data_IF_568757924833
#
_entry.id   IF_568757924833
#
_cell.length_a   1.000
_cell.length_b   1.000
_cell.length_c   1.000
_cell.angle_alpha   90.00
_cell.angle_beta   90.00
_cell.angle_gamma   90.00
#
_symmetry.space_group_name_H-M   'P 1'
#
loop_
_entity.id
_entity.type
_entity.pdbx_description
1 polymer ?
#
# COMPACT_ATOMS: atom_id res chain seq x y z
N UNK A 1 -10.67 -89.24 14.22
CA UNK A 1 -9.33 -88.90 13.94
C UNK A 1 -9.42 -87.12 13.09
N UNK A 2 -10.10 -87.33 12.53
CA UNK A 2 -10.10 -85.79 11.35
C UNK A 2 -11.01 -84.52 11.94
N UNK A 3 -11.56 -84.81 13.07
CA UNK A 3 -12.06 -83.45 13.78
C UNK A 3 -10.86 -82.72 14.89
N UNK A 4 -9.76 -83.05 15.51
CA UNK A 4 -9.15 -82.68 15.91
C UNK A 4 -7.76 -82.49 15.42
N UNK A 5 -7.46 -82.57 13.96
CA UNK A 5 -6.61 -82.35 13.54
C UNK A 5 -7.28 -80.86 12.26
N UNK A 6 -8.74 -80.43 12.04
CA UNK A 6 -9.04 -79.25 11.60
C UNK A 6 -9.27 -78.60 13.15
N UNK A 7 -9.57 -78.93 14.52
CA UNK A 7 -9.56 -78.04 15.32
C UNK A 7 -7.90 -77.08 15.79
N UNK A 8 -6.84 -77.90 15.51
CA UNK A 8 -5.61 -77.60 15.47
C UNK A 8 -5.27 -76.78 14.33
N UNK A 9 -5.78 -77.04 13.14
CA UNK A 9 -5.45 -75.98 12.30
C UNK A 9 -6.27 -74.78 12.22
N UNK A 10 -7.13 -74.79 12.74
CA UNK A 10 -7.62 -73.55 12.86
C UNK A 10 -7.52 -72.32 13.94
N UNK A 11 -6.81 -73.33 15.36
CA UNK A 11 -6.09 -72.73 15.95
C UNK A 11 -4.77 -72.45 16.11
N UNK A 12 -3.91 -73.05 15.20
CA UNK A 12 -2.86 -72.36 14.58
C UNK A 12 -3.70 -71.34 13.65
N UNK A 13 -4.43 -70.97 12.74
CA UNK A 13 -4.73 -69.56 11.90
C UNK A 13 -4.84 -68.39 13.11
N UNK A 14 -5.78 -69.08 13.49
CA UNK A 14 -6.00 -68.15 15.15
C UNK A 14 -4.92 -67.51 15.26
N UNK A 15 -4.41 -68.02 16.16
CA UNK A 15 -2.97 -67.67 16.31
C UNK A 15 -1.85 -66.81 15.27
N UNK A 16 -1.86 -67.16 14.33
CA UNK A 16 -0.80 -66.30 12.84
C UNK A 16 -1.62 -65.14 13.20
N UNK A 17 -3.08 -65.54 12.76
CA UNK A 17 -3.71 -63.89 12.67
C UNK A 17 -3.64 -63.05 14.02
N UNK A 18 -3.75 -63.56 15.35
CA UNK A 18 -3.34 -63.03 16.41
C UNK A 18 -1.78 -61.73 16.35
N UNK A 19 -0.94 -62.72 15.49
CA UNK A 19 0.57 -62.19 15.45
C UNK A 19 0.62 -61.42 14.27
N UNK A 20 -0.15 -61.51 13.39
CA UNK A 20 0.11 -60.42 12.37
C UNK A 20 -0.92 -59.27 12.55
N UNK A 21 -2.19 -59.46 13.78
CA UNK A 21 -2.82 -58.26 14.07
C UNK A 21 -1.73 -57.22 15.19
N UNK A 22 -1.12 -58.04 15.97
CA UNK A 22 -0.24 -57.44 17.03
C UNK A 22 1.00 -56.55 16.23
N UNK A 23 1.57 -56.82 15.64
CA UNK A 23 2.45 -56.26 14.22
C UNK A 23 2.10 -55.16 13.42
N UNK A 24 0.83 -55.32 13.19
CA UNK A 24 0.46 -54.48 11.82
C UNK A 24 -0.07 -53.48 13.24
N UNK A 25 -0.78 -53.23 14.44
CA UNK A 25 -0.89 -52.61 15.76
C UNK A 25 0.58 -51.93 15.73
N UNK A 26 1.35 -52.61 16.13
CA UNK A 26 2.81 -52.02 16.25
C UNK A 26 3.69 -51.24 15.40
N UNK A 27 2.98 -51.53 13.96
CA UNK A 27 3.47 -50.50 12.52
C UNK A 27 2.72 -49.19 12.44
N UNK A 28 1.42 -49.22 13.11
CA UNK A 28 0.27 -48.14 13.06
C UNK A 28 0.87 -47.33 14.12
N UNK A 29 1.33 -47.94 15.59
CA UNK A 29 1.66 -47.15 16.23
C UNK A 29 3.01 -46.39 16.18
N UNK A 30 4.20 -46.52 15.41
CA UNK A 30 5.09 -46.25 15.06
C UNK A 30 5.17 -45.38 13.56
N UNK A 31 4.14 -45.54 12.91
CA UNK A 31 3.40 -44.63 11.63
C UNK A 31 2.76 -43.34 12.69
N UNK A 32 1.91 -43.11 13.47
CA UNK A 32 1.62 -41.96 14.14
C UNK A 32 2.19 -40.93 15.47
N UNK A 33 3.77 -41.68 15.34
CA UNK A 33 4.61 -40.95 16.29
C UNK A 33 4.93 -40.40 15.30
N UNK A 34 4.84 -38.59 15.30
CA UNK A 34 5.64 -38.03 14.83
C UNK A 34 7.00 -38.07 14.78
N UNK A 35 7.46 -37.99 14.21
CA UNK A 35 9.55 -37.81 14.09
C UNK A 35 9.81 -36.35 14.67
N UNK A 36 10.76 -36.22 15.39
CA UNK A 36 11.29 -34.68 15.51
C UNK A 36 11.26 -34.02 14.59
N UNK A 37 12.03 -34.32 13.79
CA UNK A 37 12.14 -33.58 12.27
C UNK A 37 10.41 -33.22 11.94
N UNK A 38 9.35 -33.73 11.89
CA UNK A 38 8.28 -33.03 11.93
C UNK A 38 7.38 -32.42 12.89
N UNK A 39 7.96 -32.88 14.11
CA UNK A 39 7.32 -31.54 15.36
C UNK A 39 8.33 -30.00 14.76
N UNK A 40 9.83 -30.01 14.60
CA UNK A 40 10.24 -29.11 14.17
C UNK A 40 9.35 -28.11 13.02
N UNK A 41 9.36 -28.83 12.20
CA UNK A 41 8.99 -28.14 10.90
C UNK A 41 7.51 -27.83 10.76
N UNK A 42 6.72 -28.77 12.10
CA UNK A 42 5.84 -27.98 12.37
C UNK A 42 5.34 -26.67 13.34
N UNK A 43 6.27 -26.76 14.29
CA UNK A 43 6.21 -25.92 15.04
C UNK A 43 7.13 -24.37 13.93
N UNK A 44 7.95 -24.90 13.02
CA UNK A 44 8.59 -23.65 12.32
C UNK A 44 7.16 -22.87 11.27
N UNK A 45 6.46 -23.91 10.79
CA UNK A 45 5.30 -23.62 9.95
C UNK A 45 4.52 -22.82 10.99
N UNK A 46 4.14 -23.05 12.07
CA UNK A 46 3.09 -22.35 13.15
C UNK A 46 3.82 -20.75 13.37
N UNK A 47 5.48 -20.72 13.62
CA UNK A 47 5.94 -20.21 13.91
C UNK A 47 6.07 -18.79 12.25
N UNK A 48 5.73 -18.95 11.40
CA UNK A 48 6.33 -18.56 10.10
C UNK A 48 4.76 -18.45 9.62
N UNK A 49 3.78 -18.67 10.32
CA UNK A 49 2.18 -18.46 9.65
C UNK A 49 1.99 -17.26 10.69
N UNK A 50 2.56 -17.34 12.19
CA UNK A 50 1.97 -16.13 13.34
C UNK A 50 2.74 -15.07 12.41
N UNK A 51 4.09 -15.29 12.01
CA UNK A 51 4.66 -13.72 11.64
C UNK A 51 4.33 -12.93 10.35
N UNK A 52 3.53 -13.89 9.61
CA UNK A 52 2.91 -13.42 8.26
C UNK A 52 1.52 -12.88 8.72
N UNK A 53 0.65 -13.38 9.61
CA UNK A 53 -0.66 -12.85 10.03
C UNK A 53 0.05 -11.59 10.51
N UNK A 54 1.08 -11.45 11.55
CA UNK A 54 1.40 -10.42 12.29
C UNK A 54 1.64 -8.81 10.87
N UNK A 55 2.59 -9.90 10.02
CA UNK A 55 3.09 -8.31 8.87
C UNK A 55 1.94 -7.79 8.64
N UNK A 56 0.76 -8.78 7.61
CA UNK A 56 -0.30 -8.36 7.22
C UNK A 56 -1.39 -7.66 7.63
N UNK A 57 -1.34 -8.09 8.91
CA UNK A 57 -2.46 -7.08 10.22
C UNK A 57 -1.40 -5.60 10.47
N UNK A 58 -0.24 -5.71 10.76
CA UNK A 58 0.56 -4.31 10.61
C UNK A 58 0.55 -3.29 9.64
N UNK A 59 0.88 -4.31 8.41
CA UNK A 59 0.63 -2.90 7.30
C UNK A 59 -0.85 -3.08 7.06
N UNK A 60 -1.97 -3.59 7.09
CA UNK A 60 -3.31 -3.04 6.86
C UNK A 60 -3.88 -1.86 7.94
N UNK A 61 -2.69 -2.27 9.15
CA UNK A 61 -3.08 -0.77 10.21
C UNK A 61 -2.75 0.43 9.41
N UNK A 62 -1.35 0.34 8.99
CA UNK A 62 -0.39 0.96 8.76
C UNK A 62 -0.86 1.53 7.25
N UNK A 63 -1.68 1.47 6.50
CA UNK A 63 -1.93 1.63 5.15
C UNK A 63 -3.40 2.50 5.30
N UNK A 64 -4.49 1.61 6.61
CA UNK A 64 -5.09 2.87 7.05
C UNK A 64 -5.18 4.51 6.85
N UNK A 65 -3.98 4.23 7.84
CA UNK A 65 -3.87 5.40 8.72
C UNK A 65 -2.82 6.28 7.75
N UNK A 66 -2.22 5.84 6.83
CA UNK A 66 -1.30 6.74 5.71
C UNK A 66 -2.64 7.23 4.54
N UNK A 67 -3.69 6.44 4.42
CA UNK A 67 -4.79 6.80 3.39
C UNK A 67 -5.02 8.22 4.21
N UNK A 68 -5.78 8.02 5.22
CA UNK A 68 -6.76 8.83 5.91
C UNK A 68 -5.88 10.22 6.04
N UNK A 69 -4.40 10.21 5.95
CA UNK A 69 -3.42 11.55 6.87
C UNK A 69 -3.47 11.81 5.09
N UNK A 70 -3.02 10.98 4.39
CA UNK A 70 -2.88 11.74 2.97
C UNK A 70 -4.06 12.12 2.30
N UNK A 71 -4.93 11.76 2.50
CA UNK A 71 -6.90 12.14 2.36
C UNK A 71 -6.59 13.43 2.75
N UNK A 72 -6.54 14.14 3.75
CA UNK A 72 -6.64 15.17 4.54
C UNK A 72 -5.74 15.78 3.84
N UNK A 73 -3.92 15.46 3.80
CA UNK A 73 -3.27 16.66 3.46
C UNK A 73 -3.31 17.21 2.01
N UNK A 74 -3.78 16.23 1.27
CA UNK A 74 -4.26 16.60 -0.13
C UNK A 74 -5.65 17.52 -0.29
N UNK A 75 -6.68 17.39 0.41
CA UNK A 75 -7.72 17.89 0.43
C UNK A 75 -7.45 19.32 0.64
N UNK A 76 -6.62 19.75 1.90
CA UNK A 76 -5.74 21.04 2.42
C UNK A 76 -4.90 21.37 1.61
N UNK A 77 -4.05 20.84 0.57
CA UNK A 77 -2.98 21.49 -0.18
C UNK A 77 -4.09 21.84 -1.40
N UNK A 78 -4.75 21.44 -2.42
CA UNK A 78 -5.66 21.33 -3.25
C UNK A 78 -6.77 22.62 -2.81
N UNK A 79 -6.97 22.61 -1.28
CA UNK A 79 -7.87 23.66 -0.97
C UNK A 79 -7.12 25.14 -1.15
N UNK A 80 -6.25 25.04 -0.89
CA UNK A 80 -5.27 26.58 -1.18
C UNK A 80 -4.69 26.72 -2.41
N UNK A 81 -4.57 25.71 -3.18
CA UNK A 81 -3.85 26.00 -4.57
C UNK A 81 -4.94 26.75 -5.74
N UNK A 82 -6.67 26.33 -5.19
CA UNK A 82 -7.49 26.71 -5.93
C UNK A 82 -8.74 27.62 -5.75
N UNK A 83 -8.00 28.26 -4.24
CA UNK A 83 -8.89 29.70 -3.39
C UNK A 83 -9.93 29.16 -2.52
N UNK A 84 -9.65 27.84 -1.81
CA UNK A 84 -11.13 27.44 -1.02
C UNK A 84 -12.04 26.81 -1.68
N UNK A 85 -11.94 26.73 -2.92
CA UNK A 85 -13.21 25.86 -3.58
C UNK A 85 -12.98 24.35 -2.70
N UNK A 86 -13.97 23.81 -1.85
CA UNK A 86 -14.04 22.71 -1.28
C UNK A 86 -14.67 22.02 -2.18
N UNK A 87 -13.44 21.02 -2.47
CA UNK A 87 -13.03 19.72 -3.01
C UNK A 87 -12.92 18.66 -2.34
N UNK A 88 -13.13 17.63 -1.80
CA UNK A 88 -12.83 16.66 -0.99
C UNK A 88 -12.42 15.75 -1.87
N UNK A 89 -11.12 15.47 -2.07
CA UNK A 89 -10.13 14.26 -2.69
C UNK A 89 -10.09 13.16 -1.57
N UNK A 90 -10.73 11.92 -2.32
CA UNK A 90 -10.37 10.53 -1.29
C UNK A 90 -10.17 9.81 -2.49
N UNK A 91 -8.80 8.90 -2.08
CA UNK A 91 -8.01 8.13 -2.71
C UNK A 91 -8.98 6.12 -2.75
N UNK A 92 -9.49 6.03 -3.88
CA UNK A 92 -9.63 4.42 -4.25
C UNK A 92 -8.71 4.05 -4.98
N UNK A 93 -8.06 3.04 -3.83
CA UNK A 93 -6.88 1.70 -3.92
C UNK A 93 -7.60 1.02 -5.44
N UNK A 94 -8.33 1.32 -5.85
CA UNK A 94 -9.06 0.30 -7.00
C UNK A 94 -8.79 1.41 -8.73
N UNK A 95 -9.39 2.65 -8.35
CA UNK A 95 -9.55 3.76 -9.13
C UNK A 95 -8.74 5.00 -8.94
N UNK A 96 -7.71 4.85 -8.54
CA UNK A 96 -6.94 6.50 -8.53
C UNK A 96 -7.32 7.18 -7.48
N UNK A 97 -7.52 8.69 -7.58
CA UNK A 97 -7.48 9.88 -7.01
C UNK A 97 -9.23 9.49 -7.62
N UNK A 98 -9.62 10.56 -6.67
CA UNK A 98 -11.59 10.23 -7.02
C UNK A 98 -11.30 11.78 -5.86
N UNK A 99 -12.04 12.77 -7.05
CA UNK A 99 -12.74 14.03 -6.49
C UNK A 99 -14.04 13.76 -6.20
N UNK A 100 -14.89 14.66 -5.11
CA UNK A 100 -15.68 15.08 -4.64
C UNK A 100 -16.22 15.88 -4.52
N UNK A 101 -16.32 16.66 -5.15
CA UNK A 101 -17.63 17.85 -5.19
C UNK A 101 -18.49 18.09 -4.37
N UNK A 102 -18.62 19.07 -3.61
CA UNK A 102 -20.14 19.28 -2.61
C UNK A 102 -21.02 18.40 -2.49
N UNK A 103 -20.17 17.25 -2.50
CA UNK A 103 -21.58 15.30 -1.88
C UNK A 103 -21.64 15.06 -3.31
N UNK A 104 -21.36 15.43 -4.14
CA UNK A 104 -21.57 14.65 -5.00
C UNK A 104 -19.87 14.10 -6.24
N UNK A 105 -19.91 12.66 -5.68
CA UNK A 105 -18.99 11.97 -6.22
C UNK A 105 -19.11 11.74 -7.70
N UNK A 106 -18.10 12.53 -8.78
CA UNK A 106 -18.36 12.55 -10.36
C UNK A 106 -16.45 11.85 -10.42
N UNK A 107 -16.99 10.83 -11.62
CA UNK A 107 -15.95 10.09 -12.04
C UNK A 107 -14.82 11.39 -12.48
N UNK A 108 -13.64 10.89 -12.38
CA UNK A 108 -12.24 11.30 -12.58
C UNK A 108 -12.37 12.22 -14.40
N UNK A 109 -13.06 11.10 -15.59
CA UNK A 109 -13.24 11.66 -16.62
C UNK A 109 -14.47 13.02 -16.29
N UNK A 110 -14.95 12.68 -15.45
CA UNK A 110 -15.89 14.41 -15.63
C UNK A 110 -15.57 15.61 -15.30
N UNK A 111 -13.76 15.87 -14.61
CA UNK A 111 -13.41 16.90 -14.61
C UNK A 111 -12.90 17.68 -15.63
N UNK A 112 -11.82 18.73 -15.21
CA UNK A 112 -10.91 19.44 -16.50
C UNK A 112 -10.26 18.92 -16.76
N UNK A 113 -9.76 18.30 -17.74
CA UNK A 113 -7.74 18.06 -17.91
C UNK A 113 -7.16 19.02 -15.94
N UNK A 114 -7.01 20.26 -16.57
CA UNK A 114 -6.40 21.04 -15.15
C UNK A 114 -6.56 20.49 -14.37
N UNK A 115 -7.97 20.84 -13.59
CA UNK A 115 -8.41 20.23 -12.52
C UNK A 115 -8.21 18.87 -12.01
N UNK A 116 -7.87 17.86 -12.68
CA UNK A 116 -6.79 16.55 -12.10
C UNK A 116 -5.51 16.93 -12.55
N UNK A 117 -4.81 17.53 -13.15
CA UNK A 117 -3.58 17.78 -12.79
C UNK A 117 -3.54 18.51 -11.28
N UNK A 118 -4.45 19.52 -10.83
CA UNK A 118 -3.71 19.92 -9.80
C UNK A 118 -3.89 19.20 -8.51
N UNK A 119 -4.82 18.09 -9.17
CA UNK A 119 -5.26 16.96 -7.43
C UNK A 119 -4.13 15.62 -7.75
N UNK A 120 -3.54 15.66 -9.08
CA UNK A 120 -2.36 14.92 -8.99
C UNK A 120 -1.18 15.38 -8.79
N UNK A 121 -0.95 16.48 -8.13
CA UNK A 121 0.29 17.71 -7.67
C UNK A 121 -0.27 17.90 -5.83
N UNK A 122 -1.82 17.68 -5.49
CA UNK A 122 -1.55 18.11 -4.51
C UNK A 122 -0.98 16.53 -4.21
N UNK A 123 -1.32 15.49 -5.19
CA UNK A 123 -1.16 13.99 -4.09
C UNK A 123 0.15 13.93 -3.87
N UNK A 124 0.95 14.15 -5.14
CA UNK A 124 2.29 14.57 -5.24
C UNK A 124 3.29 15.49 -3.95
N UNK A 125 2.61 16.76 -3.63
CA UNK A 125 3.29 16.91 -2.34
C UNK A 125 2.58 16.70 -1.14
N UNK A 126 1.65 16.06 -1.02
CA UNK A 126 1.39 15.05 0.15
C UNK A 126 1.97 13.90 0.75
N UNK A 127 1.96 13.39 -0.48
CA UNK A 127 2.53 11.90 -0.21
C UNK A 127 4.45 12.57 -0.24
N UNK A 128 4.89 13.13 -0.46
CA UNK A 128 6.19 13.56 -0.35
C UNK A 128 6.41 14.39 0.72
N UNK A 129 5.26 15.45 1.48
CA UNK A 129 5.70 15.56 3.00
C UNK A 129 5.25 14.19 3.80
N UNK A 130 4.26 13.46 3.80
CA UNK A 130 4.23 11.99 4.33
C UNK A 130 5.35 11.32 4.18
N UNK A 131 6.00 11.57 3.23
CA UNK A 131 7.86 10.29 3.33
C UNK A 131 8.82 11.11 3.91
N UNK A 132 8.89 12.37 3.87
CA UNK A 132 10.01 13.13 4.25
C UNK A 132 9.68 14.11 5.93
N UNK A 133 9.50 12.81 6.18
CA UNK A 133 8.97 13.53 7.95
C UNK A 133 10.46 13.85 8.63
N UNK A 134 11.25 13.18 8.35
CA UNK A 134 12.82 13.29 9.21
C UNK A 134 13.46 14.48 8.74
N UNK A 135 13.49 14.36 7.01
CA UNK A 135 14.63 15.47 6.85
C UNK A 135 13.67 16.55 5.43
N UNK A 136 13.54 17.38 5.36
CA UNK A 136 13.09 18.47 3.96
C UNK A 136 13.88 18.36 2.93
N UNK A 137 13.32 16.99 2.53
CA UNK A 137 14.15 16.77 1.08
C UNK A 137 13.92 17.83 0.33
N UNK A 138 14.75 18.05 -0.89
CA UNK A 138 13.86 18.92 -2.46
C UNK A 138 12.77 18.43 -3.07
N UNK A 139 12.27 19.17 -3.27
CA UNK A 139 11.27 18.53 -4.52
C UNK A 139 11.68 18.90 -6.04
N UNK A 140 11.99 18.04 -6.88
CA UNK A 140 11.72 18.46 -7.93
C UNK A 140 10.65 18.32 -9.17
N UNK A 141 10.28 19.25 -9.51
CA UNK A 141 9.45 19.73 -10.28
C UNK A 141 9.27 19.72 -11.93
N UNK A 142 8.80 18.80 -12.46
CA UNK A 142 9.60 19.10 -14.20
C UNK A 142 8.44 19.29 -15.15
N UNK A 143 8.23 20.07 -15.61
CA UNK A 143 7.32 20.65 -16.65
C UNK A 143 5.43 20.35 -16.23
N UNK A 144 5.70 20.42 -14.57
CA UNK A 144 4.56 20.16 -13.94
C UNK A 144 3.06 20.73 -13.94
N UNK A 145 3.35 22.13 -14.39
CA UNK A 145 2.38 23.27 -14.79
C UNK A 145 2.38 24.05 -16.29
N UNK A 146 2.64 22.28 -17.07
CA UNK A 146 2.45 23.06 -18.62
C UNK A 146 0.82 23.37 -19.48
N UNK A 147 -0.63 22.65 -18.35
CA UNK A 147 -1.38 22.93 -19.41
C UNK A 147 -1.93 24.00 -17.61
N UNK A 148 -1.51 24.77 -16.97
CA UNK A 148 -2.41 25.28 -15.88
C UNK A 148 -2.29 26.88 -17.00
N UNK A 149 -3.49 27.58 -16.67
CA UNK A 149 -3.71 29.10 -17.16
C UNK A 149 -3.00 29.60 -15.84
N UNK A 150 -3.29 30.93 -16.07
CA UNK A 150 -2.22 32.05 -15.45
C UNK A 150 -2.48 31.91 -13.94
N UNK A 151 -4.21 31.89 -13.58
CA UNK A 151 -4.19 32.06 -12.25
C UNK A 151 -4.35 30.89 -11.25
N UNK A 152 -4.21 29.95 -11.96
CA UNK A 152 -4.06 28.66 -11.24
C UNK A 152 -2.73 28.04 -10.89
N UNK A 153 -1.63 28.80 -12.01
CA UNK A 153 0.00 29.18 -11.99
C UNK A 153 0.06 29.92 -10.54
N UNK A 154 -0.52 31.08 -11.11
CA UNK A 154 -0.38 32.29 -10.08
C UNK A 154 -0.38 31.30 -8.62
N UNK A 155 -1.59 31.09 -8.19
CA UNK A 155 -1.91 30.55 -7.11
C UNK A 155 -1.07 29.27 -6.16
N UNK A 156 -0.45 28.52 -7.50
CA UNK A 156 0.05 27.23 -7.02
C UNK A 156 1.57 28.17 -6.09
N UNK A 157 2.42 28.86 -7.34
CA UNK A 157 3.66 29.16 -6.95
C UNK A 157 3.60 30.26 -5.78
N UNK A 158 2.61 30.79 -5.28
CA UNK A 158 2.26 31.35 -4.22
C UNK A 158 2.38 29.95 -3.10
N UNK A 159 1.55 29.61 -3.12
CA UNK A 159 1.57 28.18 -2.73
C UNK A 159 3.09 27.58 -2.02
N UNK A 160 3.70 27.38 -3.29
CA UNK A 160 4.89 26.90 -3.41
C UNK A 160 6.27 27.67 -2.41
N UNK A 161 6.06 28.81 -2.63
CA UNK A 161 6.77 30.16 -1.77
C UNK A 161 6.59 29.66 0.00
N UNK A 162 5.68 29.09 0.67
CA UNK A 162 5.28 29.28 1.32
C UNK A 162 5.59 27.65 2.13
N UNK A 163 6.12 27.12 1.40
CA UNK A 163 6.89 25.49 1.80
C UNK A 163 8.22 25.47 2.39
N UNK A 164 8.65 24.85 3.42
CA UNK A 164 10.05 25.02 3.65
C UNK A 164 10.85 24.14 3.04
N UNK A 165 10.13 23.34 2.53
CA UNK A 165 10.99 22.53 1.14
C UNK A 165 11.84 23.13 0.32
N UNK A 166 12.90 22.73 -0.40
CA UNK A 166 13.34 24.06 -1.64
C UNK A 166 12.88 23.48 -2.84
N UNK A 167 12.79 24.31 -3.47
CA UNK A 167 11.48 23.47 -4.91
C UNK A 167 13.11 24.49 -6.05
N UNK A 168 12.91 23.21 -6.90
CA UNK A 168 13.23 22.93 -7.95
C UNK A 168 12.49 22.73 -9.32
N UNK A 169 12.36 23.90 -9.66
CA UNK A 169 11.44 24.06 -10.89
C UNK A 169 11.96 23.82 -12.40
N UNK A 170 12.32 22.89 -12.89
CA UNK A 170 12.37 22.81 -14.69
C UNK A 170 10.92 23.09 -15.40
N UNK A 171 11.47 24.37 -16.32
CA UNK A 171 10.49 24.77 -17.26
C UNK A 171 11.32 25.36 -18.19
N UNK A 172 10.47 24.77 -19.27
CA UNK A 172 10.52 25.55 -20.66
C UNK A 172 10.20 26.68 -21.34
N UNK A 173 8.81 27.26 -20.04
CA UNK A 173 8.16 28.19 -20.36
C UNK A 173 8.62 29.69 -19.73
N UNK A 174 8.51 31.10 -19.84
CA UNK A 174 8.88 32.31 -19.73
C UNK A 174 7.51 32.42 -18.59
N UNK A 175 6.37 32.41 -18.80
CA UNK A 175 5.55 32.35 -17.71
C UNK A 175 5.73 32.35 -16.44
N UNK A 176 6.25 30.94 -15.62
CA UNK A 176 6.63 31.09 -14.59
C UNK A 176 7.54 32.10 -14.03
N UNK A 177 8.36 32.15 -14.16
CA UNK A 177 9.39 33.08 -14.24
C UNK A 177 8.15 35.12 -13.98
N UNK A 178 7.94 34.76 -15.24
CA UNK A 178 7.56 36.33 -15.60
C UNK A 178 6.45 35.99 -13.98
N UNK A 179 5.56 35.16 -13.77
CA UNK A 179 4.91 35.23 -12.48
C UNK A 179 5.82 35.27 -11.46
N UNK A 180 6.81 34.64 -11.17
CA UNK A 180 7.27 34.82 -9.61
C UNK A 180 7.71 36.09 -9.24
N UNK A 181 7.95 37.30 -10.65
CA UNK A 181 8.50 38.31 -10.78
C UNK A 181 7.48 39.21 -9.77
N UNK A 182 6.21 39.20 -10.39
CA UNK A 182 5.07 39.86 -10.83
C UNK A 182 4.67 39.88 -9.05
N UNK A 183 4.16 38.31 -8.55
CA UNK A 183 4.55 38.27 -7.22
C UNK A 183 5.30 38.47 -6.18
N UNK A 184 6.78 39.06 -6.55
CA UNK A 184 7.94 39.36 -5.41
C UNK A 184 8.33 37.88 -5.08
N UNK A 185 7.98 36.76 -5.49
CA UNK A 185 8.55 35.54 -5.14
C UNK A 185 10.26 35.56 -5.04
N UNK A 186 11.12 35.21 -4.01
CA UNK A 186 12.12 34.97 -4.29
C UNK A 186 12.82 33.74 -5.08
N UNK A 187 13.52 33.95 -5.96
CA UNK A 187 14.19 32.40 -7.17
C UNK A 187 15.74 32.61 -7.28
N UNK A 188 16.14 31.72 -7.88
CA UNK A 188 17.13 31.52 -8.65
C UNK A 188 17.21 31.47 -10.06
N UNK A 189 17.24 31.94 -11.23
CA UNK A 189 17.28 31.32 -12.65
C UNK A 189 18.68 30.89 -12.71
N UNK A 190 18.28 29.69 -13.65
CA UNK A 190 19.49 28.91 -14.53
C UNK A 190 19.27 28.78 -15.89
N UNK A 191 20.12 29.52 -16.79
CA UNK A 191 19.94 28.98 -18.19
C UNK A 191 20.83 27.66 -18.06
N UNK A 192 20.32 26.86 -18.97
CA UNK A 192 21.35 25.85 -19.52
C UNK A 192 21.32 25.46 -21.38
#
# INVERSE_FOLDING_TARGET
MFVGHHLNQLQSQIQEKEVERENLTEQVDELQQETLEEQNARADREALELAAETMFRLAARMSKTLEHTLDKEMSEILAQITGDVHEQLQMNGAQGIVLTEQMQKRVPEAYSQGTMQQAYFAYRMAAGHMLMKEEPLPFLLDETFANYDEERLRQTLRWLAEQENQILLFTCRENEMRLLKEEGIPFASIQL
#
